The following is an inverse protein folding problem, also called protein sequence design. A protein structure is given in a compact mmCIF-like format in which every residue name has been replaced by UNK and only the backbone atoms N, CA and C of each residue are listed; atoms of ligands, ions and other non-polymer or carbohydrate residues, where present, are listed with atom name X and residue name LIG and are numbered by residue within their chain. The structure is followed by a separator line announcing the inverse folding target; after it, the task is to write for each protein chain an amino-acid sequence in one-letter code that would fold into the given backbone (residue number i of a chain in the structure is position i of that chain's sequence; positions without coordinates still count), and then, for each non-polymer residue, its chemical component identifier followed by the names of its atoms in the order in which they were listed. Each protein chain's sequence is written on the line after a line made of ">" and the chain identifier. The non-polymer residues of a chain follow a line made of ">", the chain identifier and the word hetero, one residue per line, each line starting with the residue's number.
data_IF_616150659236
#
_entry.id   IF_616150659236
#
_cell.length_a   1.000
_cell.length_b   1.000
_cell.length_c   1.000
_cell.angle_alpha   90.00
_cell.angle_beta   90.00
_cell.angle_gamma   90.00
#
_symmetry.space_group_name_H-M   'P 1'
#
loop_
_entity.id
_entity.type
_entity.pdbx_description
1 polymer ?
#
# COMPACT_ATOMS: atom_id res chain seq x y z
N UNK A 1 23.97 18.15 10.42
CA UNK A 1 23.21 17.37 11.31
C UNK A 1 21.59 18.09 11.36
N UNK A 2 21.84 19.24 11.62
CA UNK A 2 20.45 20.46 11.65
C UNK A 2 19.69 20.08 10.92
N UNK A 3 20.10 20.50 9.53
CA UNK A 3 19.13 20.10 8.53
C UNK A 3 18.29 18.78 7.90
N UNK A 4 18.99 17.56 8.94
CA UNK A 4 18.12 16.19 9.11
C UNK A 4 17.22 15.91 9.84
N UNK A 5 17.91 16.37 10.60
CA UNK A 5 16.83 16.53 12.87
C UNK A 5 15.26 16.93 12.27
N UNK A 6 15.69 18.26 12.02
CA UNK A 6 14.69 19.40 11.58
C UNK A 6 13.60 18.90 10.18
N UNK A 7 14.48 18.63 9.21
CA UNK A 7 13.77 18.06 8.30
C UNK A 7 12.99 16.97 8.48
N UNK A 8 13.31 15.95 8.88
CA UNK A 8 12.92 14.83 9.76
C UNK A 8 11.44 14.86 10.31
N UNK A 9 11.57 16.11 11.29
CA UNK A 9 10.96 15.99 12.38
C UNK A 9 9.64 17.12 11.92
N UNK A 10 9.99 18.02 10.31
CA UNK A 10 8.81 18.28 9.78
C UNK A 10 8.26 17.48 8.97
N UNK A 11 8.36 16.87 8.33
CA UNK A 11 8.15 15.27 7.46
C UNK A 11 7.13 14.81 8.37
N UNK A 12 8.12 14.65 9.76
CA UNK A 12 6.92 13.52 10.52
C UNK A 12 5.67 14.27 11.00
N UNK A 13 5.62 15.37 11.43
CA UNK A 13 4.64 16.66 11.73
C UNK A 13 4.07 16.98 10.45
N UNK A 14 4.25 16.73 9.38
CA UNK A 14 3.40 17.24 8.35
C UNK A 14 2.97 16.10 7.56
N UNK A 15 3.23 14.38 8.03
CA UNK A 15 2.68 13.45 7.82
C UNK A 15 1.60 12.94 9.38
N UNK A 16 1.76 13.77 10.51
CA UNK A 16 1.09 13.57 11.32
C UNK A 16 -0.37 14.45 11.28
N UNK A 17 -0.22 15.29 10.47
CA UNK A 17 -1.28 16.66 10.30
C UNK A 17 -1.90 15.97 9.01
N UNK A 18 -1.58 15.29 8.21
CA UNK A 18 -2.25 14.49 6.96
C UNK A 18 -3.02 13.48 7.72
N UNK A 19 -2.36 12.69 8.53
CA UNK A 19 -3.05 11.09 9.48
C UNK A 19 -4.57 12.11 10.27
N UNK A 20 -4.32 13.30 10.69
CA UNK A 20 -5.27 13.74 11.30
C UNK A 20 -6.38 14.48 11.00
N UNK A 21 -5.96 15.41 9.53
CA UNK A 21 -6.91 16.36 9.92
C UNK A 21 -6.92 15.91 7.92
N UNK A 22 -6.08 15.65 7.24
CA UNK A 22 -6.33 15.16 5.65
C UNK A 22 -7.03 14.31 5.11
N UNK A 23 -7.32 13.03 5.95
CA UNK A 23 -8.18 12.05 6.07
C UNK A 23 -9.34 12.23 5.94
N UNK A 24 -10.11 12.69 4.74
CA UNK A 24 -12.01 12.56 4.65
C UNK A 24 -12.89 12.05 6.09
N UNK A 25 -13.93 12.40 6.23
CA UNK A 25 -14.84 11.54 7.31
C UNK A 25 -15.65 10.57 6.61
N UNK A 26 -15.99 9.37 7.16
CA UNK A 26 -15.21 9.07 8.35
C UNK A 26 -13.64 8.68 8.63
N UNK A 27 -13.22 9.09 9.53
CA UNK A 27 -12.01 8.87 9.22
C UNK A 27 -11.74 7.47 9.77
N UNK A 28 -10.64 6.76 9.14
CA UNK A 28 -9.98 5.74 9.27
C UNK A 28 -9.84 4.89 10.42
N UNK A 29 -9.84 4.00 11.07
CA UNK A 29 -9.54 3.20 12.31
C UNK A 29 -7.95 3.49 12.34
N UNK A 30 -7.72 3.64 13.60
CA UNK A 30 -6.10 4.19 13.85
C UNK A 30 -5.56 5.20 13.37
N UNK A 31 -6.21 6.35 13.06
CA UNK A 31 -5.32 7.56 12.44
C UNK A 31 -5.08 8.57 13.67
N UNK A 32 -5.75 8.63 14.16
CA UNK A 32 -5.43 9.30 15.90
C UNK A 32 -3.97 8.69 16.20
N UNK A 33 -3.98 7.46 16.24
CA UNK A 33 -2.88 6.95 16.66
C UNK A 33 -1.84 6.41 15.99
N UNK A 34 -1.98 6.80 14.67
CA UNK A 34 -0.86 7.35 13.76
C UNK A 34 -0.12 8.58 14.02
N UNK A 35 -1.31 9.46 14.13
CA UNK A 35 -1.03 10.93 14.52
C UNK A 35 -0.33 10.98 15.50
N UNK A 36 -0.37 10.23 16.26
CA UNK A 36 0.54 10.40 18.00
C UNK A 36 1.51 9.79 17.79
N UNK A 37 1.41 8.40 17.06
CA UNK A 37 2.97 8.21 16.74
C UNK A 37 3.97 8.77 16.04
N UNK A 38 3.40 9.59 14.76
CA UNK A 38 4.31 10.66 13.91
C UNK A 38 4.73 11.66 14.27
N UNK A 39 3.25 12.52 15.17
CA UNK A 39 3.84 13.56 16.36
C UNK A 39 4.96 12.79 17.53
N UNK A 40 5.14 11.96 17.72
CA UNK A 40 5.77 12.03 19.15
C UNK A 40 7.17 11.71 18.33
N UNK A 41 7.48 10.87 17.54
CA UNK A 41 8.59 11.00 16.62
C UNK A 41 9.16 12.33 16.11
N UNK A 42 7.98 12.88 15.84
CA UNK A 42 8.78 14.45 15.16
C UNK A 42 8.90 15.13 16.54
N UNK A 43 8.72 15.44 17.53
CA UNK A 43 9.19 15.72 18.83
C UNK A 43 10.67 15.11 19.35
N UNK A 44 10.59 13.71 19.11
CA UNK A 44 12.19 12.87 19.64
C UNK A 44 13.02 14.02 18.79
N UNK A 45 12.72 13.81 17.22
CA UNK A 45 13.91 14.30 16.32
C UNK A 45 14.07 15.50 16.51
N UNK A 46 13.11 16.34 17.31
CA UNK A 46 13.12 18.24 16.94
C UNK A 46 13.97 18.07 18.14
N UNK A 47 13.69 17.17 19.01
CA UNK A 47 14.54 17.57 20.57
C UNK A 47 15.92 17.13 20.53
N UNK A 48 16.81 16.77 19.18
CA UNK A 48 18.02 16.37 18.77
C UNK A 48 18.63 17.81 17.48
N UNK A 49 17.50 18.41 17.42
CA UNK A 49 17.78 19.24 16.86
C UNK A 49 18.61 20.72 17.58
N UNK A 50 20.02 20.52 17.19
CA UNK A 50 21.15 22.02 17.82
C UNK A 50 19.98 23.33 18.15
N UNK A 51 19.09 23.53 17.02
CA UNK A 51 18.24 25.05 17.42
C UNK A 51 17.14 25.02 18.00
N UNK A 52 16.57 24.10 18.23
CA UNK A 52 15.80 23.38 19.46
C UNK A 52 16.39 23.16 20.82
N UNK A 53 17.53 22.53 21.17
CA UNK A 53 17.92 22.13 22.17
C UNK A 53 18.62 23.22 22.88
N UNK A 54 19.16 24.01 22.32
CA UNK A 54 19.67 25.15 22.80
C UNK A 54 18.21 25.88 22.90
N UNK A 55 17.24 26.36 22.34
CA UNK A 55 15.85 27.33 22.92
C UNK A 55 15.44 26.56 24.11
N UNK A 56 15.36 25.72 24.31
CA UNK A 56 14.70 24.69 25.36
C UNK A 56 15.63 24.32 26.53
N UNK A 57 16.98 24.47 26.29
CA UNK A 57 17.91 24.45 27.62
C UNK A 57 18.16 25.52 27.88
N UNK A 58 17.93 26.93 27.43
CA UNK A 58 17.86 27.91 27.96
C UNK A 58 16.87 28.35 28.89
N UNK A 59 15.63 27.80 29.41
CA UNK A 59 15.18 27.47 30.38
C UNK A 59 14.96 26.57 31.27
N UNK A 60 15.42 25.30 30.90
CA UNK A 60 15.76 24.27 31.78
C UNK A 60 16.90 23.46 31.44
N UNK A 61 17.90 23.28 32.16
CA UNK A 61 18.99 22.53 31.74
C UNK A 61 18.73 21.33 31.69
N UNK A 62 19.09 20.69 30.26
CA UNK A 62 19.25 18.93 29.96
C UNK A 62 17.83 18.54 29.47
N UNK A 63 16.88 19.29 29.43
CA UNK A 63 15.13 18.97 29.65
C UNK A 63 14.68 18.27 27.79
N UNK A 64 15.92 18.56 26.97
CA UNK A 64 15.99 18.24 25.84
C UNK A 64 15.53 16.67 25.86
N UNK A 65 16.78 16.20 26.71
CA UNK A 65 17.06 14.44 26.95
C UNK A 65 15.71 13.85 27.53
N UNK A 66 14.97 14.77 28.62
CA UNK A 66 13.73 13.69 29.12
C UNK A 66 12.79 14.28 28.01
N UNK A 67 12.42 15.07 27.25
CA UNK A 67 11.25 15.28 26.15
C UNK A 67 11.67 14.16 24.86
N UNK A 68 12.82 14.32 24.85
CA UNK A 68 13.12 13.18 23.62
C UNK A 68 12.82 11.35 23.97
N UNK A 69 13.12 11.39 24.88
CA UNK A 69 12.93 9.90 25.87
C UNK A 69 11.35 9.94 25.87
N UNK A 70 10.57 10.96 26.59
CA UNK A 70 8.98 10.91 26.92
C UNK A 70 8.02 10.38 25.12
N UNK A 71 8.78 11.35 24.46
CA UNK A 71 8.19 11.17 22.89
C UNK A 71 8.31 9.89 22.70
N UNK A 72 9.74 9.09 22.78
CA UNK A 72 9.78 7.93 22.40
C UNK A 72 9.42 7.29 23.35
N UNK A 73 8.87 7.05 23.97
CA UNK A 73 7.93 6.13 25.09
C UNK A 73 6.53 5.98 24.25
N UNK A 74 6.43 7.44 23.91
CA UNK A 74 5.11 7.96 23.58
C UNK A 74 4.90 7.31 22.12
N UNK A 75 5.54 7.14 21.71
CA UNK A 75 5.82 6.43 20.21
C UNK A 75 5.96 5.28 20.41
N UNK A 76 6.23 4.46 21.00
CA UNK A 76 5.88 3.22 21.12
C UNK A 76 4.82 2.42 21.71
N UNK A 77 4.43 3.51 22.34
CA UNK A 77 3.04 3.08 23.22
C UNK A 77 1.83 3.54 21.40
N UNK A 78 1.62 4.99 20.83
CA UNK A 78 1.36 4.87 19.94
C UNK A 78 0.81 3.77 18.48
N UNK A 79 2.50 3.58 18.38
CA UNK A 79 2.38 2.01 17.56
C UNK A 79 1.76 0.77 18.03
N UNK A 80 1.97 0.59 19.20
CA UNK A 80 0.58 -0.44 20.19
C UNK A 80 -0.31 -0.41 20.09
N UNK A 81 -0.77 0.99 20.10
CA UNK A 81 -1.96 1.69 20.25
C UNK A 81 -2.45 1.27 18.26
N UNK A 82 -1.92 1.79 17.77
CA UNK A 82 -2.42 1.33 16.16
C UNK A 82 -2.22 0.08 16.07
N UNK A 83 -1.19 -1.20 15.97
CA UNK A 83 -1.34 -2.80 15.76
C UNK A 83 -2.96 -2.84 16.57
N UNK A 84 -2.91 -2.95 17.93
CA UNK A 84 -4.62 -3.22 18.62
C UNK A 84 -5.55 -2.34 17.93
N UNK A 85 -5.71 -1.51 17.62
CA UNK A 85 -6.79 -0.94 16.85
C UNK A 85 -6.82 -1.50 15.55
N UNK A 86 -6.26 -2.01 14.87
CA UNK A 86 -6.19 -2.64 13.43
C UNK A 86 -6.23 -4.16 13.54
N UNK A 87 -6.00 -4.69 13.98
CA UNK A 87 -5.78 -6.53 14.85
C UNK A 87 -7.27 -7.12 15.87
N UNK A 88 -7.54 -6.05 16.79
CA UNK A 88 -8.28 -6.28 17.57
C UNK A 88 -10.16 -5.48 17.74
N UNK A 89 -10.93 -6.53 18.55
CA UNK A 89 -12.11 -5.72 18.16
C UNK A 89 -12.18 -4.66 19.31
N UNK A 90 -13.04 -3.87 18.63
CA UNK A 90 -13.12 -1.89 19.49
C UNK A 90 -12.71 -1.78 21.24
N UNK A 91 -13.29 -2.68 21.42
CA UNK A 91 -13.26 -2.93 23.12
C UNK A 91 -12.23 -3.57 23.89
N UNK A 92 -12.14 -4.43 23.34
CA UNK A 92 -10.53 -4.99 23.46
C UNK A 92 -8.98 -4.14 23.11
N UNK A 93 -9.42 -3.67 22.27
CA UNK A 93 -8.10 -2.44 22.07
C UNK A 93 -7.98 -1.27 22.95
N UNK A 94 -9.20 -0.95 23.35
CA UNK A 94 -9.33 -0.07 24.31
C UNK A 94 -8.56 0.03 25.31
N UNK A 95 -9.21 -1.40 26.02
CA UNK A 95 -8.73 -2.26 27.17
C UNK A 95 -7.15 -1.85 27.21
N UNK A 96 -6.60 -3.09 26.12
CA UNK A 96 -4.82 -2.71 26.15
C UNK A 96 -4.79 -1.83 26.14
N UNK A 97 -5.10 -0.68 25.28
CA UNK A 97 -4.45 1.05 25.00
C UNK A 97 -4.38 1.64 26.35
N UNK A 98 -5.69 1.58 27.33
CA UNK A 98 -5.31 2.19 28.42
C UNK A 98 -4.59 1.69 29.13
N UNK A 99 -4.17 0.44 29.30
CA UNK A 99 -3.05 -0.17 30.42
C UNK A 99 -2.44 0.07 29.75
N UNK A 100 -1.31 -0.38 28.66
CA UNK A 100 -0.50 0.79 27.97
C UNK A 100 -0.28 2.19 28.52
N UNK A 101 -1.02 3.10 28.28
CA UNK A 101 -1.09 4.30 28.17
C UNK A 101 -1.42 4.31 30.03
N UNK A 102 -1.39 3.80 30.68
CA UNK A 102 -1.44 3.91 31.88
C UNK A 102 0.30 3.80 32.22
N UNK A 103 0.79 2.22 31.88
CA UNK A 103 2.36 2.07 31.95
C UNK A 103 3.49 3.53 31.48
N UNK A 104 2.87 3.76 30.38
CA UNK A 104 3.62 5.01 29.87
C UNK A 104 3.50 5.99 30.70
N UNK A 105 2.24 6.27 30.90
CA UNK A 105 2.33 7.84 32.39
C UNK A 105 2.93 7.62 33.55
N UNK A 106 3.02 6.24 34.08
CA UNK A 106 3.75 5.68 35.00
C UNK A 106 5.21 6.24 34.92
N UNK A 107 5.76 5.25 33.99
CA UNK A 107 7.03 5.43 33.27
C UNK A 107 7.70 7.09 33.10
N UNK A 108 6.72 7.73 32.54
CA UNK A 108 7.35 9.19 32.12
C UNK A 108 6.88 9.79 33.38
N UNK A 109 6.31 9.96 34.35
CA UNK A 109 6.22 10.20 35.63
C UNK A 109 7.31 9.58 36.61
N UNK A 110 8.02 9.13 36.48
CA UNK A 110 8.92 8.08 37.03
C UNK A 110 10.21 8.66 36.53
N UNK A 111 10.29 8.90 35.13
CA UNK A 111 11.96 9.69 34.19
C UNK A 111 11.59 10.84 34.92
N UNK A 112 10.52 11.77 35.05
CA UNK A 112 10.25 12.93 35.83
C UNK A 112 10.81 13.17 37.18
N UNK A 113 10.41 12.10 37.55
CA UNK A 113 10.64 12.22 39.23
C UNK A 113 12.45 11.94 39.30
N UNK A 114 13.33 11.07 38.47
CA UNK A 114 14.22 11.16 38.63
C UNK A 114 15.06 11.88 37.98
N UNK A 115 15.00 12.69 36.78
CA UNK A 115 15.33 13.79 36.27
C UNK A 115 15.69 15.07 37.13
N UNK A 116 14.45 14.88 38.05
CA UNK A 116 14.58 16.02 38.99
C UNK A 116 15.69 15.93 40.19
N UNK A 117 15.70 14.58 40.52
CA UNK A 117 16.30 14.31 41.42
C UNK A 117 17.53 14.00 41.49
N UNK A 118 18.10 14.08 40.18
CA UNK A 118 19.20 13.85 39.27
C UNK A 118 19.69 15.40 39.46
N UNK A 119 19.04 16.06 38.96
CA UNK A 119 19.27 17.65 39.15
C UNK A 119 19.89 18.46 40.47
N UNK A 120 19.04 17.69 41.28
CA UNK A 120 19.20 18.34 42.84
C UNK A 120 20.25 17.86 43.38
N UNK A 121 20.81 16.17 43.03
CA UNK A 121 21.69 15.72 43.58
C UNK A 121 23.12 15.64 42.67
N UNK A 122 23.19 16.86 42.50
CA UNK A 122 24.48 17.13 41.10
C UNK A 122 24.85 16.49 40.06
N UNK A 123 23.67 15.73 39.71
CA UNK A 123 24.17 14.57 38.54
C UNK A 123 24.52 13.31 39.51
N UNK A 124 23.93 12.60 40.09
CA UNK A 124 24.59 11.69 40.98
C UNK A 124 24.52 10.29 39.56
N UNK A 125 25.34 9.60 39.39
CA UNK A 125 25.37 8.57 38.17
C UNK A 125 24.21 7.11 38.70
N UNK A 126 23.94 7.47 40.06
CA UNK A 126 23.04 6.21 40.60
C UNK A 126 21.29 6.44 40.04
N UNK A 127 21.23 7.89 39.90
CA UNK A 127 20.30 8.33 39.59
C UNK A 127 20.15 8.14 37.98
N UNK A 128 20.53 8.69 37.44
CA UNK A 128 20.72 8.46 36.13
C UNK A 128 20.69 7.44 35.53
N UNK A 129 21.16 6.19 36.54
CA UNK A 129 21.10 4.50 35.91
C UNK A 129 19.81 4.32 36.09
N UNK A 130 19.14 4.37 37.63
CA UNK A 130 17.92 4.32 37.47
C UNK A 130 16.90 5.00 36.19
N UNK A 131 17.17 6.11 36.04
CA UNK A 131 16.66 6.66 34.86
C UNK A 131 16.44 5.94 33.54
N UNK A 132 17.48 5.79 33.11
CA UNK A 132 18.33 4.98 32.01
C UNK A 132 17.52 3.46 32.21
N UNK A 133 17.30 3.21 33.25
CA UNK A 133 16.85 1.54 33.56
C UNK A 133 15.51 1.87 32.76
N UNK A 134 14.31 2.69 33.81
CA UNK A 134 13.24 2.87 33.30
C UNK A 134 12.95 3.35 31.79
N UNK A 135 13.73 3.75 31.04
CA UNK A 135 13.20 4.28 30.19
C UNK A 135 13.98 2.96 29.11
N UNK A 136 14.87 2.40 29.09
CA UNK A 136 15.12 1.20 28.53
C UNK A 136 14.37 0.26 28.29
N UNK A 137 13.83 -0.04 30.10
CA UNK A 137 12.76 -1.25 30.42
C UNK A 137 11.32 -0.87 29.51
N UNK A 138 10.99 0.15 29.61
CA UNK A 138 9.88 0.96 29.09
C UNK A 138 9.69 0.32 27.29
N UNK A 139 10.69 0.48 26.98
CA UNK A 139 11.20 1.25 25.47
C UNK A 139 11.28 -0.30 25.04
N UNK A 140 12.14 -1.57 25.25
CA UNK A 140 12.58 -2.65 24.78
C UNK A 140 11.30 -3.59 25.33
N UNK A 141 10.76 -3.57 26.32
CA UNK A 141 9.20 -3.94 26.34
C UNK A 141 8.17 -3.88 25.23
N UNK A 142 7.97 -1.98 24.73
CA UNK A 142 6.84 -2.10 23.53
C UNK A 142 7.33 -2.62 22.44
N UNK A 143 8.70 -2.60 22.17
CA UNK A 143 9.75 -2.96 20.47
C UNK A 143 9.37 -4.00 20.70
N UNK A 144 9.79 -5.08 21.46
CA UNK A 144 9.28 -6.36 21.49
C UNK A 144 7.92 -7.03 21.14
N UNK A 145 7.14 -6.19 22.39
CA UNK A 145 5.72 -6.54 21.80
C UNK A 145 4.69 -6.46 20.25
N UNK A 146 5.53 -5.17 19.89
CA UNK A 146 5.53 -5.07 18.80
C UNK A 146 6.00 -5.91 17.49
N UNK A 147 7.03 -6.55 17.78
CA UNK A 147 7.74 -7.41 16.87
C UNK A 147 7.07 -8.52 16.63
N UNK A 148 6.50 -8.96 18.04
CA UNK A 148 6.08 -9.95 17.58
C UNK A 148 4.97 -10.04 17.17
N UNK A 149 4.30 -9.39 17.40
CA UNK A 149 2.87 -8.98 16.70
C UNK A 149 2.77 -8.67 14.98
N UNK A 150 3.83 -8.00 14.55
CA UNK A 150 3.93 -7.25 13.28
C UNK A 150 4.71 -8.44 12.59
N UNK A 151 5.86 -9.54 13.27
CA UNK A 151 6.15 -11.19 12.16
C UNK A 151 5.12 -11.72 12.58
N UNK A 152 3.88 -12.17 13.75
CA UNK A 152 2.84 -12.79 13.61
C UNK A 152 1.52 -12.41 12.30
N UNK A 153 1.55 -11.13 12.16
CA UNK A 153 0.81 -10.68 11.43
C UNK A 153 1.17 -10.57 9.81
N UNK A 154 2.11 -10.75 9.67
CA UNK A 154 3.07 -10.87 8.44
C UNK A 154 2.36 -12.08 8.08
N UNK A 155 2.95 -13.37 8.71
CA UNK A 155 2.71 -14.96 8.64
C UNK A 155 1.00 -15.02 8.06
N UNK A 156 0.37 -14.86 8.46
CA UNK A 156 -1.24 -13.90 8.55
C UNK A 156 -1.78 -13.87 7.49
N UNK A 157 -1.34 -12.66 6.78
CA UNK A 157 -1.91 -11.58 6.03
C UNK A 157 -1.92 -11.83 4.51
N UNK A 158 -3.34 -12.41 3.98
CA UNK A 158 -3.14 -12.51 2.53
C UNK A 158 -2.46 -11.57 1.69
N UNK A 159 -2.39 -10.37 1.64
CA UNK A 159 -1.96 -8.65 1.19
C UNK A 159 -0.89 -8.63 0.93
N UNK A 160 -0.05 -8.60 -0.05
CA UNK A 160 1.38 -8.91 -0.15
C UNK A 160 1.92 -7.13 -0.01
N UNK A 161 0.73 -6.43 -0.13
CA UNK A 161 1.84 -4.78 0.48
C UNK A 161 1.15 -4.59 2.14
N UNK A 162 0.63 -5.43 2.69
CA UNK A 162 0.63 -5.28 4.24
C UNK A 162 1.88 -6.45 4.91
N UNK A 163 1.59 -7.57 4.23
CA UNK A 163 3.19 -8.70 4.32
C UNK A 163 4.03 -7.56 4.82
N UNK A 164 4.75 -6.85 3.56
CA UNK A 164 5.53 -6.14 2.91
C UNK A 164 5.98 -4.98 4.29
N UNK A 165 4.93 -4.39 4.55
CA UNK A 165 4.45 -2.97 5.37
C UNK A 165 4.92 -3.18 6.65
N UNK A 166 4.31 -4.79 7.21
CA UNK A 166 5.11 -5.68 8.33
C UNK A 166 6.19 -5.81 8.78
N UNK A 167 6.82 -6.40 7.92
CA UNK A 167 8.16 -7.05 7.48
C UNK A 167 8.83 -5.81 7.75
N UNK A 168 8.98 -4.70 7.13
CA UNK A 168 9.71 -4.06 7.37
C UNK A 168 9.72 -2.81 8.66
N UNK A 169 8.81 -3.01 9.26
CA UNK A 169 8.39 -1.90 10.72
C UNK A 169 8.91 -3.33 11.85
N UNK A 170 9.23 -4.78 11.31
CA UNK A 170 9.92 -5.39 12.11
C UNK A 170 11.09 -5.57 12.52
N UNK A 171 11.59 -4.95 10.72
CA UNK A 171 12.94 -4.65 10.43
C UNK A 171 13.50 -3.16 11.31
N UNK A 172 12.41 -2.22 11.10
CA UNK A 172 12.45 -1.21 12.15
C UNK A 172 12.67 -1.09 13.55
N UNK A 173 11.80 -2.30 14.07
CA UNK A 173 12.32 -2.87 15.42
C UNK A 173 13.47 -3.70 15.74
N UNK A 174 14.10 -4.42 14.88
CA UNK A 174 15.31 -4.91 14.82
C UNK A 174 16.03 -3.56 14.96
N UNK A 175 16.23 -2.21 14.66
CA UNK A 175 17.15 -1.14 14.60
C UNK A 175 16.99 -1.13 16.18
N UNK A 176 15.60 -0.42 16.57
CA UNK A 176 15.13 -0.25 17.68
C UNK A 176 16.01 -1.02 18.99
N UNK A 177 15.81 -2.41 19.05
CA UNK A 177 16.08 -3.11 19.72
C UNK A 177 17.96 -3.02 20.21
N UNK A 178 18.82 -3.07 18.36
CA UNK A 178 20.03 -2.62 19.03
C UNK A 178 20.41 -1.35 19.46
N UNK A 179 19.76 -0.33 19.45
CA UNK A 179 19.90 0.94 20.07
C UNK A 179 19.43 1.14 21.87
N UNK A 180 18.51 -0.02 22.17
CA UNK A 180 17.98 -0.57 23.48
C UNK A 180 19.45 -1.31 23.94
N UNK A 181 19.98 -2.15 23.28
CA UNK A 181 20.75 -3.04 23.76
C UNK A 181 22.27 -2.09 23.79
N UNK A 182 22.41 -1.18 22.99
CA UNK A 182 23.37 0.13 23.10
C UNK A 182 23.51 0.50 24.68
N UNK A 183 21.71 1.05 24.80
CA UNK A 183 21.74 1.85 26.19
C UNK A 183 22.31 0.69 27.80
N UNK A 184 21.71 -0.54 27.29
CA UNK A 184 22.10 -1.46 28.32
C UNK A 184 23.14 -1.50 28.57
N UNK A 185 24.64 -1.49 27.05
CA UNK A 185 25.79 -1.81 27.71
C UNK A 185 26.62 -0.13 28.41
N UNK A 186 25.81 0.66 27.91
CA UNK A 186 26.22 1.99 28.64
C UNK A 186 25.52 2.27 30.74
N UNK A 187 24.03 1.53 30.40
CA UNK A 187 23.78 1.20 32.05
C UNK A 187 24.44 0.42 32.74
N UNK A 188 25.38 -0.89 31.92
CA UNK A 188 26.24 -1.94 32.67
C UNK A 188 27.49 -1.42 33.13
N UNK A 189 28.23 -0.50 32.56
CA UNK A 189 29.61 0.40 32.74
C UNK A 189 29.40 0.80 33.14
N UNK A 190 28.41 1.70 33.79
CA UNK A 190 28.11 2.70 34.26
C UNK A 190 27.96 1.93 35.80
N UNK A 191 27.51 0.74 36.04
CA UNK A 191 27.57 -0.02 37.44
C UNK A 191 28.70 -0.64 37.62
N UNK A 192 29.78 -0.82 36.49
CA UNK A 192 30.64 -1.73 36.72
C UNK A 192 32.04 -0.91 37.32
N UNK A 193 31.89 0.65 36.91
CA UNK A 193 32.75 1.72 37.20
C UNK A 193 33.46 1.72 36.40
N UNK A 194 33.40 0.77 34.95
CA UNK A 194 34.14 0.91 33.78
C UNK A 194 33.86 2.31 33.36
N UNK A 195 34.20 3.39 33.18
CA UNK A 195 34.54 4.55 32.92
C UNK A 195 34.92 4.51 30.72
N UNK A 196 34.29 3.61 30.03
CA UNK A 196 33.97 3.64 28.91
C UNK A 196 33.62 4.30 27.56
N UNK A 197 33.10 5.31 28.46
CA UNK A 197 32.56 6.76 27.48
C UNK A 197 33.70 7.82 27.30
N UNK A 198 34.34 8.11 26.37
CA UNK A 198 35.06 9.59 25.99
C UNK A 198 33.86 10.37 26.33
N UNK A 199 34.19 11.72 27.04
CA UNK A 199 33.49 12.94 27.54
C UNK A 199 32.17 12.87 25.56
N UNK A 200 31.46 13.41 25.99
CA UNK A 200 30.37 14.17 24.92
C UNK A 200 31.42 14.53 23.40
N UNK A 201 31.46 14.21 22.95
CA UNK A 201 32.11 14.46 21.47
C UNK A 201 31.34 14.55 20.90
N UNK A 202 30.65 15.79 20.42
CA UNK A 202 29.66 15.99 19.37
C UNK A 202 29.51 14.91 18.22
N UNK A 203 28.74 14.77 17.62
CA UNK A 203 28.55 13.59 16.71
C UNK A 203 29.21 14.44 15.42
N UNK A 204 30.23 14.18 15.04
CA UNK A 204 30.41 15.03 13.57
C UNK A 204 29.95 14.74 11.90
N UNK A 205 29.91 12.92 12.76
CA UNK A 205 29.75 11.96 11.33
C UNK A 205 28.58 11.30 11.78
N UNK A 206 27.73 10.97 11.49
CA UNK A 206 26.91 9.76 10.58
C UNK A 206 27.56 8.04 11.16
N UNK A 207 28.87 7.88 10.79
CA UNK A 207 29.30 6.98 10.07
C UNK A 207 30.09 6.32 11.12
N UNK A 208 30.47 7.40 12.78
CA UNK A 208 31.66 7.12 13.64
C UNK A 208 30.95 6.17 14.30
N UNK A 209 31.50 5.23 14.76
CA UNK A 209 31.09 4.07 16.02
C UNK A 209 30.11 4.43 16.82
N UNK A 210 30.61 5.57 17.88
CA UNK A 210 29.16 5.98 18.87
C UNK A 210 27.96 6.19 18.01
N UNK A 211 28.43 6.76 17.34
CA UNK A 211 27.24 7.82 16.31
C UNK A 211 26.17 6.77 15.64
N UNK A 212 26.96 6.06 15.20
CA UNK A 212 25.75 5.00 14.14
C UNK A 212 24.82 4.03 15.46
N UNK A 213 24.96 3.71 16.70
CA UNK A 213 24.36 3.02 17.48
C UNK A 213 23.89 3.71 18.10
N UNK A 214 23.81 5.05 18.62
CA UNK A 214 23.49 6.09 19.03
C UNK A 214 22.32 6.97 18.32
N UNK A 215 22.67 7.17 17.22
CA UNK A 215 21.66 8.43 16.37
C UNK A 215 21.16 7.10 15.35
N UNK A 216 22.26 6.94 14.22
CA UNK A 216 21.68 5.86 12.55
C UNK A 216 20.47 5.04 12.70
N UNK A 217 20.72 4.34 14.07
CA UNK A 217 20.11 2.91 14.35
C UNK A 217 18.04 3.09 14.99
N UNK A 218 18.25 4.34 15.63
CA UNK A 218 16.93 5.03 16.08
C UNK A 218 16.11 5.44 14.83
N UNK A 219 17.19 6.38 14.01
CA UNK A 219 16.68 6.95 12.76
C UNK A 219 16.05 5.82 11.70
N UNK A 220 16.57 4.88 11.59
CA UNK A 220 16.34 3.58 10.23
C UNK A 220 15.23 2.85 11.44
N UNK A 221 15.27 3.07 12.67
CA UNK A 221 13.87 2.31 13.14
C UNK A 221 12.69 3.01 12.75
N UNK A 222 12.91 4.36 13.33
CA UNK A 222 11.25 5.45 12.57
C UNK A 222 11.64 5.43 11.49
N UNK A 223 12.46 5.56 10.84
CA UNK A 223 11.86 5.35 9.28
C UNK A 223 11.41 4.03 8.38
N UNK A 224 12.23 2.76 8.85
CA UNK A 224 11.14 2.01 8.84
C UNK A 224 9.93 1.33 9.27
N UNK A 225 9.55 1.81 10.36
CA UNK A 225 8.56 1.46 11.24
C UNK A 225 7.32 2.27 10.29
N UNK A 226 7.95 4.03 10.48
CA UNK A 226 6.64 4.63 10.02
C UNK A 226 6.81 4.37 8.18
N UNK A 227 7.22 3.86 7.29
CA UNK A 227 6.99 3.69 6.22
C UNK A 227 6.41 2.20 6.08
N UNK A 228 6.75 1.10 6.90
CA UNK A 228 6.08 0.22 6.97
C UNK A 228 4.90 -0.24 7.00
N UNK A 229 4.20 0.58 7.75
CA UNK A 229 3.02 0.70 8.43
C UNK A 229 2.05 1.86 7.77
N UNK A 230 2.87 2.86 6.97
CA UNK A 230 1.89 4.10 6.24
C UNK A 230 2.29 3.23 4.75
N UNK A 231 3.10 2.45 4.29
CA UNK A 231 2.83 1.63 3.20
C UNK A 231 1.66 1.22 2.40
N UNK A 232 0.66 0.24 3.49
CA UNK A 232 -0.36 -0.64 3.11
C UNK A 232 -1.25 0.60 2.87
N UNK A 233 -1.92 1.86 3.41
CA UNK A 233 -2.65 2.70 3.98
C UNK A 233 -2.03 4.01 2.27
N UNK A 234 -0.79 3.70 1.76
CA UNK A 234 -1.26 4.85 0.52
C UNK A 234 -1.05 3.60 -0.72
N UNK A 235 -0.32 2.53 -0.98
CA UNK A 235 -0.09 1.12 -1.61
C UNK A 235 -1.80 1.17 -2.42
N UNK A 236 -3.25 0.94 -1.24
CA UNK A 236 -4.12 0.55 -1.54
C UNK A 236 -4.82 0.80 -2.22
N UNK A 237 -5.40 2.28 -1.76
CA UNK A 237 -5.70 3.15 -2.59
C UNK A 237 -5.36 3.38 -4.27
N UNK A 238 -4.06 3.73 -4.15
CA UNK A 238 -3.46 4.09 -5.67
C UNK A 238 -3.57 2.49 -6.61
N UNK A 239 -3.52 1.19 -5.69
CA UNK A 239 -4.03 0.14 -6.50
C UNK A 239 -5.09 0.27 -6.63
N UNK A 240 -6.30 0.23 -6.37
CA UNK A 240 -7.87 0.62 -6.79
C UNK A 240 -7.92 1.49 -7.24
N UNK A 241 -7.24 2.87 -7.43
CA UNK A 241 -7.95 3.53 -8.20
C UNK A 241 -7.62 3.15 -9.57
N UNK A 242 -6.23 2.54 -9.93
CA UNK A 242 -5.64 2.23 -11.25
C UNK A 242 -6.81 0.76 -11.35
N UNK A 243 -6.81 0.09 -10.79
CA UNK A 243 -7.63 -1.26 -11.13
C UNK A 243 -8.92 -0.68 -11.34
N UNK A 244 -9.89 0.79 -10.78
CA UNK A 244 -11.56 0.83 -11.04
C UNK A 244 -11.03 1.77 -12.31
N UNK A 245 -9.99 2.30 -12.74
CA UNK A 245 -9.72 3.21 -13.95
C UNK A 245 -9.40 2.11 -15.06
N UNK A 246 -8.33 1.30 -14.86
CA UNK A 246 -8.78 0.01 -15.57
C UNK A 246 -10.17 -0.78 -16.02
N UNK A 247 -10.66 -0.62 -14.88
CA UNK A 247 -12.39 -1.66 -15.21
C UNK A 247 -13.14 -0.65 -16.09
N UNK A 248 -13.17 0.81 -16.04
CA UNK A 248 -13.83 1.92 -16.99
C UNK A 248 -13.31 1.79 -18.10
N UNK A 249 -11.84 2.19 -18.25
CA UNK A 249 -11.26 2.31 -19.72
C UNK A 249 -11.82 0.84 -20.08
N UNK A 250 -11.72 0.01 -19.94
CA UNK A 250 -12.14 -1.54 -20.41
C UNK A 250 -12.90 -1.52 -20.64
N UNK A 251 -14.26 -1.25 -20.19
CA UNK A 251 -16.18 -1.30 -20.35
C UNK A 251 -16.22 -0.44 -21.33
N UNK A 252 -15.93 0.93 -21.80
CA UNK A 252 -15.88 1.74 -22.74
C UNK A 252 -15.02 1.48 -23.85
N UNK A 253 -14.06 0.85 -23.83
CA UNK A 253 -13.00 0.94 -25.10
C UNK A 253 -13.57 -0.72 -25.53
N UNK A 254 -14.82 -1.70 -24.89
CA UNK A 254 -15.67 -2.71 -25.13
C UNK A 254 -17.02 -2.49 -25.90
N UNK A 255 -17.34 -1.08 -25.76
CA UNK A 255 -18.58 -0.33 -25.83
C UNK A 255 -18.73 -0.41 -27.33
N UNK A 256 -17.83 -0.03 -28.40
CA UNK A 256 -18.49 -0.08 -29.59
C UNK A 256 -19.04 -1.75 -30.35
N UNK A 257 -17.73 -2.48 -30.24
CA UNK A 257 -18.06 -4.10 -30.16
C UNK A 257 -19.43 -4.54 -29.43
N UNK A 258 -19.60 -4.07 -28.51
CA UNK A 258 -21.21 -4.37 -27.61
C UNK A 258 -22.00 -4.16 -28.38
N UNK A 259 -21.95 -2.39 -28.63
CA UNK A 259 -23.36 -1.78 -29.09
C UNK A 259 -23.67 -2.82 -30.70
N UNK A 260 -22.82 -3.35 -31.34
CA UNK A 260 -22.79 -3.54 -32.74
C UNK A 260 -23.39 -5.25 -32.59
N UNK A 261 -23.14 -5.85 -31.71
CA UNK A 261 -23.58 -7.10 -30.99
C UNK A 261 -24.38 -7.32 -30.52
N UNK A 262 -25.08 -6.27 -29.75
CA UNK A 262 -26.62 -6.14 -28.70
C UNK A 262 -27.78 -6.00 -29.80
N UNK A 263 -27.05 -5.20 -30.54
CA UNK A 263 -28.34 -4.31 -31.64
C UNK A 263 -28.70 -5.49 -32.71
N UNK A 264 -27.86 -6.60 -32.99
CA UNK A 264 -28.15 -7.65 -33.52
C UNK A 264 -28.92 -8.78 -32.84
N UNK A 265 -28.41 -9.31 -31.90
CA UNK A 265 -28.83 -9.87 -31.15
C UNK A 265 -29.66 -9.40 -29.86
N UNK A 266 -30.42 -8.93 -29.70
CA UNK A 266 -30.98 -8.12 -28.10
C UNK A 266 -31.38 -9.11 -27.30
N UNK A 267 -31.49 -10.92 -27.57
CA UNK A 267 -32.07 -11.93 -26.20
C UNK A 267 -30.02 -12.31 -25.69
N UNK A 268 -29.22 -11.74 -25.87
CA UNK A 268 -28.30 -12.27 -25.13
C UNK A 268 -27.87 -11.01 -24.62
N UNK A 269 -28.61 -9.76 -24.11
CA UNK A 269 -28.36 -8.83 -23.07
C UNK A 269 -29.14 -9.42 -22.01
N UNK A 270 -28.16 -9.87 -20.67
CA UNK A 270 -28.77 -9.95 -19.97
C UNK A 270 -30.15 -8.57 -19.46
N UNK A 271 -30.90 -9.21 -18.30
CA UNK A 271 -31.64 -8.06 -17.59
C UNK A 271 -31.26 -7.15 -16.55
N UNK A 272 -31.59 -5.89 -16.83
CA UNK A 272 -31.27 -4.88 -15.61
C UNK A 272 -32.08 -5.51 -14.19
N UNK A 273 -32.93 -5.65 -14.85
CA UNK A 273 -33.78 -6.26 -13.53
C UNK A 273 -33.70 -7.58 -12.14
N UNK A 274 -32.39 -8.04 -12.82
CA UNK A 274 -32.08 -9.37 -12.12
C UNK A 274 -31.00 -8.63 -10.87
N UNK A 275 -30.72 -7.92 -10.63
CA UNK A 275 -29.55 -7.30 -9.81
C UNK A 275 -29.73 -5.89 -8.97
N UNK A 276 -28.94 -6.29 -7.64
CA UNK A 276 -29.08 -4.68 -6.98
C UNK A 276 -28.88 -3.47 -7.60
N UNK A 277 -28.95 -2.54 -6.74
CA UNK A 277 -28.63 -0.86 -6.86
C UNK A 277 -27.03 -1.18 -7.08
N UNK A 278 -26.64 -1.85 -5.74
CA UNK A 278 -24.80 -1.94 -5.27
C UNK A 278 -24.20 -2.54 -6.75
N UNK A 279 -25.18 -3.69 -6.97
CA UNK A 279 -24.12 -4.40 -8.52
C UNK A 279 -24.00 -2.93 -9.65
N UNK A 280 -25.24 -2.64 -9.81
CA UNK A 280 -25.57 -1.55 -10.75
C UNK A 280 -24.34 -0.32 -10.96
N UNK A 281 -23.46 -0.08 -9.53
CA UNK A 281 -22.91 1.01 -9.67
C UNK A 281 -21.30 0.39 -9.44
N UNK A 282 -21.09 -0.90 -9.79
CA UNK A 282 -19.97 -1.81 -9.49
C UNK A 282 -19.55 -1.96 -10.84
N UNK A 283 -18.43 -1.37 -10.77
CA UNK A 283 -17.20 -1.15 -12.15
C UNK A 283 -16.54 -2.82 -12.89
N UNK A 284 -16.71 -3.41 -11.53
CA UNK A 284 -16.08 -4.46 -11.59
C UNK A 284 -16.95 -6.13 -12.50
N UNK A 285 -18.32 -5.35 -11.73
CA UNK A 285 -19.63 -6.41 -11.95
C UNK A 285 -19.38 -6.21 -13.64
N UNK A 286 -19.86 -4.39 -13.69
CA UNK A 286 -20.43 -4.24 -15.50
C UNK A 286 -19.46 -4.83 -16.60
N UNK A 287 -17.85 -4.86 -16.17
CA UNK A 287 -16.86 -4.97 -17.07
C UNK A 287 -17.14 -6.76 -17.14
N UNK A 288 -17.54 -7.24 -15.82
CA UNK A 288 -17.86 -8.89 -15.94
C UNK A 288 -18.70 -9.26 -17.34
N UNK A 289 -20.01 -8.75 -16.94
CA UNK A 289 -20.88 -8.74 -17.26
C UNK A 289 -20.71 -8.31 -19.04
N UNK A 290 -20.33 -7.39 -19.39
CA UNK A 290 -20.02 -7.25 -20.90
C UNK A 290 -19.10 -7.68 -21.67
N UNK A 291 -18.38 -8.34 -20.86
CA UNK A 291 -17.65 -9.34 -21.27
C UNK A 291 -17.53 -10.67 -21.53
N UNK A 292 -19.32 -11.18 -20.67
CA UNK A 292 -20.01 -12.09 -20.94
C UNK A 292 -20.88 -11.93 -21.77
N UNK A 293 -21.41 -10.81 -21.93
CA UNK A 293 -22.28 -10.78 -23.13
C UNK A 293 -21.83 -10.46 -24.36
N UNK A 294 -20.33 -10.24 -24.78
CA UNK A 294 -19.94 -10.35 -26.06
C UNK A 294 -19.22 -11.82 -26.16
N UNK A 295 -19.10 -12.58 -25.30
CA UNK A 295 -18.69 -14.00 -25.24
C UNK A 295 -19.85 -14.72 -26.01
N UNK A 296 -20.75 -14.42 -25.79
CA UNK A 296 -22.28 -15.44 -25.96
C UNK A 296 -22.82 -14.75 -27.39
N UNK A 297 -22.70 -13.38 -27.54
CA UNK A 297 -22.43 -12.94 -28.94
C UNK A 297 -21.60 -13.33 -30.06
N UNK A 298 -20.44 -13.54 -29.92
CA UNK A 298 -19.42 -14.59 -30.72
C UNK A 298 -19.69 -15.87 -30.78
N UNK A 299 -19.89 -16.09 -29.51
CA UNK A 299 -20.56 -17.81 -29.51
C UNK A 299 -21.68 -17.92 -30.47
N UNK A 300 -22.53 -17.39 -30.46
CA UNK A 300 -24.17 -17.45 -31.34
C UNK A 300 -24.10 -17.24 -32.40
N UNK A 301 -22.83 -16.11 -32.71
CA UNK A 301 -22.75 -16.03 -34.82
C UNK A 301 -21.99 -17.54 -35.10
N UNK A 302 -21.13 -18.16 -34.55
CA UNK A 302 -21.07 -19.28 -34.72
C UNK A 302 -21.24 -19.99 -35.75
N UNK A 303 -22.76 -20.08 -36.55
CA UNK A 303 -23.06 -20.43 -37.38
C UNK A 303 -22.74 -19.53 -38.66
N UNK A 304 -22.34 -18.61 -38.73
CA UNK A 304 -22.03 -17.12 -39.30
C UNK A 304 -20.70 -16.67 -39.83
N UNK A 305 -20.00 -17.35 -39.24
CA UNK A 305 -18.55 -17.40 -39.45
C UNK A 305 -17.85 -18.32 -40.78
N UNK A 306 -16.89 -17.22 -41.82
CA UNK A 306 -16.74 -17.97 -43.00
C UNK A 306 -15.49 -18.38 -42.69
N UNK A 307 -15.16 -19.72 -43.28
CA UNK A 307 -13.33 -19.81 -43.00
C UNK A 307 -12.86 -19.05 -44.14
N UNK A 308 -13.60 -18.45 -45.22
CA UNK A 308 -12.74 -17.90 -46.38
C UNK A 308 -12.42 -16.95 -45.78
N UNK A 309 -13.60 -15.59 -45.27
CA UNK A 309 -12.96 -14.73 -44.39
C UNK A 309 -11.29 -15.05 -43.47
N UNK A 310 -12.06 -16.05 -42.73
CA UNK A 310 -10.42 -16.63 -41.96
C UNK A 310 -9.27 -16.39 -42.36
N UNK A 311 -8.89 -16.85 -43.74
CA UNK A 311 -8.24 -17.39 -44.63
C UNK A 311 -7.68 -16.19 -45.30
N UNK A 312 -8.55 -15.18 -45.51
CA UNK A 312 -8.01 -13.66 -46.04
C UNK A 312 -7.47 -12.73 -45.18
N UNK A 313 -8.35 -12.52 -43.77
CA UNK A 313 -7.00 -11.90 -42.87
C UNK A 313 -6.49 -12.54 -42.52
N UNK A 314 -6.30 -14.07 -42.19
CA UNK A 314 -5.02 -14.46 -41.85
C UNK A 314 -3.62 -14.08 -43.42
N UNK A 315 -4.56 -13.91 -44.02
CA UNK A 315 -2.72 -13.55 -45.52
C UNK A 315 -2.92 -11.94 -45.50
N UNK A 316 -3.46 -10.81 -44.55
CA UNK A 316 -3.75 -9.86 -44.56
C UNK A 316 -2.91 -9.30 -43.22
N UNK A 317 -3.00 -9.87 -42.64
CA UNK A 317 -2.52 -9.62 -40.58
C UNK A 317 -1.51 -10.51 -40.32
N UNK A 318 -0.56 -10.36 -39.24
CA UNK A 318 0.80 -10.95 -38.69
C UNK A 318 -0.04 -12.10 -37.46
N UNK A 319 -0.07 -13.33 -38.00
CA UNK A 319 -0.76 -14.06 -37.51
C UNK A 319 0.16 -14.48 -35.84
N UNK A 320 1.38 -14.00 -36.38
CA UNK A 320 2.39 -14.56 -35.10
C UNK A 320 2.75 -13.67 -33.87
N UNK A 321 1.11 -12.27 -33.97
CA UNK A 321 1.42 -11.46 -32.82
C UNK A 321 -0.16 -11.78 -32.52
N UNK A 322 -0.54 -11.67 -31.02
CA UNK A 322 -1.60 -11.76 -30.35
C UNK A 322 -2.49 -10.30 -31.32
N UNK A 323 -2.17 -9.17 -31.55
CA UNK A 323 -2.59 -8.10 -32.08
C UNK A 323 -3.26 -8.37 -33.89
N UNK A 324 -2.14 -9.22 -34.24
CA UNK A 324 -2.83 -9.86 -35.76
C UNK A 324 -3.76 -11.07 -35.41
N UNK A 325 -3.59 -11.52 -34.72
CA UNK A 325 -4.52 -12.51 -34.49
C UNK A 325 -5.98 -12.26 -34.04
N UNK A 326 -5.98 -11.12 -33.27
CA UNK A 326 -6.92 -10.29 -32.66
C UNK A 326 -7.27 -9.45 -34.13
N UNK A 327 -7.07 -9.07 -34.61
CA UNK A 327 -7.62 -8.34 -36.48
C UNK A 327 -8.03 -9.27 -36.94
N UNK A 328 -7.58 -10.96 -36.95
CA UNK A 328 -8.16 -11.85 -37.96
C UNK A 328 -9.45 -12.34 -37.18
N UNK A 329 -9.76 -12.28 -35.85
CA UNK A 329 -10.69 -12.27 -34.88
C UNK A 329 -11.89 -11.39 -35.19
N UNK A 330 -11.40 -10.08 -35.23
CA UNK A 330 -12.20 -8.93 -35.63
C UNK A 330 -13.13 -9.21 -36.86
N UNK A 331 -11.85 -9.65 -37.89
CA UNK A 331 -13.01 -9.29 -39.27
C UNK A 331 -13.69 -10.40 -39.41
N UNK A 332 -13.54 -11.81 -38.48
CA UNK A 332 -14.14 -12.75 -38.46
C UNK A 332 -16.02 -12.26 -37.87
N UNK A 333 -15.42 -11.98 -36.49
CA UNK A 333 -16.79 -11.15 -36.05
C UNK A 333 -17.21 -10.09 -37.14
N UNK A 334 -16.84 -9.40 -37.54
CA UNK A 334 -17.47 -8.06 -38.31
C UNK A 334 -18.65 -8.85 -39.38
N UNK A 335 -17.98 -9.61 -40.34
CA UNK A 335 -18.33 -10.63 -41.24
C UNK A 335 -19.56 -11.43 -40.92
N UNK A 336 -19.28 -12.17 -39.66
CA UNK A 336 -20.32 -12.73 -39.24
C UNK A 336 -21.79 -12.18 -38.79
N UNK A 337 -20.68 -11.05 -38.41
CA UNK A 337 -22.52 -10.42 -37.83
C UNK A 337 -23.43 -9.62 -39.59
N UNK A 338 -22.62 -9.64 -40.32
CA UNK A 338 -22.79 -9.11 -41.40
C UNK A 338 -23.64 -10.33 -42.06
N UNK A 339 -23.21 -11.28 -42.03
CA UNK A 339 -23.91 -12.42 -42.63
C UNK A 339 -25.39 -12.97 -41.33
N UNK A 340 -25.21 -12.91 -40.36
CA UNK A 340 -26.06 -12.92 -39.28
C UNK A 340 -27.23 -12.04 -40.06
N UNK A 341 -27.20 -10.84 -39.70
CA UNK A 341 -28.51 -9.72 -39.90
C UNK A 341 -28.89 -9.71 -41.94
N UNK A 342 -28.17 -10.77 -42.75
CA UNK A 342 -28.57 -11.06 -44.07
C UNK A 342 -29.14 -12.56 -43.63
N UNK A 343 -28.89 -13.05 -42.63
CA UNK A 343 -29.83 -14.42 -42.47
C UNK A 343 -28.79 -15.67 -43.55
N UNK A 344 -27.75 -15.32 -43.82
CA UNK A 344 -26.80 -16.26 -44.65
C UNK A 344 -25.84 -17.26 -43.74
N UNK A 345 -25.90 -18.37 -43.30
CA UNK A 345 -25.05 -19.47 -42.89
C UNK A 345 -23.77 -19.38 -44.07
N UNK A 346 -22.68 -19.59 -42.99
CA UNK A 346 -21.17 -20.36 -43.68
C UNK A 346 -21.47 -21.24 -44.21
N UNK A 347 -20.82 -21.38 -45.46
CA UNK A 347 -20.81 -22.72 -45.77
C UNK A 347 -19.54 -23.99 -45.23
N UNK A 348 -18.73 -22.96 -45.10
CA UNK A 348 -17.68 -23.31 -43.77
C UNK A 348 -17.38 -22.78 -43.01
N UNK A 349 -17.29 -23.40 -41.77
CA UNK A 349 -17.78 -22.85 -40.24
C UNK A 349 -15.87 -22.54 -40.16
N UNK A 350 -15.71 -21.31 -39.73
CA UNK A 350 -14.52 -21.21 -39.42
C UNK A 350 -14.32 -21.34 -37.64
N UNK A 351 -12.97 -21.90 -37.13
CA UNK A 351 -12.90 -22.03 -36.34
C UNK A 351 -12.09 -20.81 -35.21
N UNK A 352 -12.86 -20.87 -33.86
CA UNK A 352 -12.66 -19.69 -33.06
C UNK A 352 -11.03 -19.28 -32.60
N UNK A 353 -10.21 -18.59 -32.71
CA UNK A 353 -8.84 -18.10 -32.78
C UNK A 353 -8.27 -19.45 -31.22
N UNK A 354 -7.08 -20.01 -31.97
CA UNK A 354 -6.37 -21.07 -30.75
C UNK A 354 -5.49 -19.95 -29.31
N UNK A 355 -5.68 -18.20 -29.78
CA UNK A 355 -5.71 -17.89 -28.26
C UNK A 355 -6.92 -17.20 -27.48
N UNK A 356 -8.13 -17.21 -28.06
CA UNK A 356 -9.33 -17.08 -27.86
C UNK A 356 -9.48 -19.09 -26.97
N UNK A 357 -8.97 -19.74 -27.43
CA UNK A 357 -9.30 -20.93 -26.52
C UNK A 357 -8.40 -21.04 -25.80
N UNK A 358 -7.34 -20.49 -25.44
CA UNK A 358 -6.31 -21.14 -24.90
C UNK A 358 -6.66 -20.29 -23.09
N UNK A 359 -7.20 -18.70 -23.13
CA UNK A 359 -7.75 -18.54 -22.09
C UNK A 359 -8.67 -19.44 -20.99
N UNK A 360 -8.24 -18.73 -19.50
CA UNK A 360 -8.11 -19.76 -18.38
C UNK A 360 -9.39 -18.66 -17.20
N UNK A 361 -9.49 -17.45 -17.71
CA UNK A 361 -9.99 -16.25 -16.61
C UNK A 361 -10.25 -15.38 -16.73
N UNK A 362 -11.67 -14.74 -16.70
CA UNK A 362 -12.03 -13.76 -17.37
C UNK A 362 -11.18 -12.14 -17.45
N UNK A 363 -10.20 -11.92 -16.55
CA UNK A 363 -9.55 -11.03 -16.96
C UNK A 363 -7.84 -11.19 -17.91
N UNK A 364 -7.82 -12.49 -18.74
CA UNK A 364 -7.35 -12.87 -20.10
C UNK A 364 -8.52 -12.75 -20.59
N UNK A 365 -9.49 -12.98 -20.61
CA UNK A 365 -10.77 -12.75 -21.82
C UNK A 365 -11.17 -11.54 -21.72
N UNK A 366 -11.23 -10.76 -20.86
CA UNK A 366 -10.91 -8.75 -20.98
C UNK A 366 -9.96 -8.68 -21.60
N UNK A 367 -8.80 -9.02 -21.54
CA UNK A 367 -7.57 -8.21 -22.11
C UNK A 367 -7.51 -8.72 -24.00
N UNK A 368 -7.77 -10.33 -24.15
CA UNK A 368 -8.03 -10.51 -25.83
C UNK A 368 -9.57 -9.75 -26.31
N UNK A 369 -10.42 -9.63 -25.79
CA UNK A 369 -11.69 -8.81 -26.47
C UNK A 369 -10.79 -7.53 -26.41
N UNK A 370 -10.21 -6.65 -25.50
CA UNK A 370 -10.49 -5.44 -26.16
C UNK A 370 -8.99 -5.09 -27.16
N UNK A 371 -8.45 -6.63 -27.47
CA UNK A 371 -7.52 -6.19 -28.19
C UNK A 371 -8.47 -6.52 -29.99
N UNK A 372 -9.30 -7.63 -29.51
CA UNK A 372 -10.32 -7.88 -30.69
C UNK A 372 -11.38 -6.25 -30.99
N UNK A 373 -11.59 -5.72 -30.23
CA UNK A 373 -12.58 -4.32 -30.15
C UNK A 373 -11.62 -3.07 -31.11
N UNK A 374 -10.39 -2.66 -30.32
CA UNK A 374 -9.57 -2.29 -30.85
C UNK A 374 -9.24 -2.60 -32.60
N UNK A 375 -9.15 -3.75 -33.43
CA UNK A 375 -8.95 -3.83 -34.26
C UNK A 375 -10.60 -3.79 -34.84
N UNK A 376 -11.72 -4.23 -34.61
CA UNK A 376 -12.51 -4.37 -34.87
C UNK A 376 -13.02 -2.77 -35.45
N UNK A 377 -13.02 -1.79 -34.25
CA UNK A 377 -13.02 -0.57 -34.54
C UNK A 377 -12.14 0.26 -35.25
N UNK A 378 -10.66 0.09 -35.20
CA UNK A 378 -9.80 0.78 -36.46
C UNK A 378 -9.02 0.28 -37.16
N UNK A 379 -9.23 -1.15 -37.35
CA UNK A 379 -8.03 -1.83 -38.06
C UNK A 379 -8.91 -2.97 -39.34
N UNK A 380 -10.03 -3.36 -39.29
CA UNK A 380 -11.12 -3.91 -39.96
C UNK A 380 -11.84 -3.03 -40.64
N UNK A 381 -12.09 -2.77 -42.14
CA UNK A 381 -13.01 -2.12 -42.78
C UNK A 381 -14.23 -2.19 -42.92
N UNK A 382 -15.19 -1.77 -43.72
CA UNK A 382 -16.55 -2.33 -44.14
C UNK A 382 -16.59 -3.58 -44.88
N UNK A 383 -17.24 -4.74 -44.23
CA UNK A 383 -17.11 -5.42 -45.12
C UNK A 383 -18.67 -4.81 -46.20
N UNK A 384 -17.97 -4.93 -47.78
CA UNK A 384 -18.95 -4.82 -48.88
C UNK A 384 -19.77 -5.73 -49.04
N UNK A 385 -20.72 -5.92 -49.91
CA UNK A 385 -21.51 -7.08 -50.20
C UNK A 385 -21.18 -8.14 -51.18
N UNK A 386 -20.07 -8.11 -51.20
CA UNK A 386 -19.08 -9.12 -52.02
C UNK A 386 -18.35 -10.08 -51.13
N UNK A 387 -18.44 -10.00 -49.95
CA UNK A 387 -18.41 -10.78 -48.80
C UNK A 387 -16.62 -10.56 -48.28
N UNK A 388 -16.15 -9.39 -49.39
CA UNK A 388 -14.82 -9.33 -48.74
C UNK A 388 -14.34 -7.99 -47.62
N UNK A 389 -13.54 -8.33 -46.55
CA UNK A 389 -13.37 -7.34 -45.64
C UNK A 389 -11.90 -6.56 -46.54
N UNK A 390 -12.27 -5.16 -46.74
CA UNK A 390 -11.27 -4.38 -46.88
C UNK A 390 -10.64 -3.62 -45.80
N UNK A 391 -9.55 -3.67 -45.61
CA UNK A 391 -8.18 -3.25 -44.71
C UNK A 391 -8.60 -1.65 -44.61
N UNK A 392 -8.41 -0.94 -43.28
CA UNK A 392 -8.05 0.13 -43.59
C UNK A 392 -7.04 1.11 -44.02
N UNK A 393 -6.72 1.40 -45.01
CA UNK A 393 -5.39 2.10 -46.02
C UNK A 393 -4.70 1.32 -46.77
N UNK A 394 -5.56 0.43 -47.40
CA UNK A 394 -5.06 0.15 -48.95
C UNK A 394 -4.98 1.51 -49.82
#
# INVERSE_FOLDING_TARGET
>A
MNAVFLGMACLLAAAAGYWVLGRGTPRPTGAWAMGALLGSFAVAFASYAPLFEHAVEAVVPHVARLLSNCASLAAATAVLAVSFQLNLKPAEAQRRIRLRLALFAASALGMTVLFTVEEMTHRSPQVYALYLLLFIAYLGFAIVDFLLQALRQSKSTRRSSVRIGLRMAAAGCAFGLIYALYKLTELVSMGLGFQLEPNHSECSSLVAAPCVFSVTSPALAVLLICLGLTLPAVVYPISQSRRRRWEVASFEALGPLWQDLSAAMPEIVLSPADYTEEASNDSDFLLQRRVIEISDAILALRPYRSRRVQELAQGAFDTGTEEGAAAVEAAVVKAALAASKAGRFADEVALPSAEAASRKDLRADTEWLLLVADAYANRVGRVTDDDQPEPIGA
#
